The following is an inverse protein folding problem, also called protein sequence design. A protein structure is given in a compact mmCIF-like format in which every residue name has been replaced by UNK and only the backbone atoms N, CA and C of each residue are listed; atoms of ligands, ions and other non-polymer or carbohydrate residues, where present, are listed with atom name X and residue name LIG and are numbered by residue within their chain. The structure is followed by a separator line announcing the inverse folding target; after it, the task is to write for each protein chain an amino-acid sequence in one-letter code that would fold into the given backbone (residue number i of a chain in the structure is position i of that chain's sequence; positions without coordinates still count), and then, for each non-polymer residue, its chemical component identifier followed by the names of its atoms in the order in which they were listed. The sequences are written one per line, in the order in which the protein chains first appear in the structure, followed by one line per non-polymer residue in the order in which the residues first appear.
data_IF_218032004873
#
_entry.id   IF_218032004873
#
_cell.length_a   1.000
_cell.length_b   1.000
_cell.length_c   1.000
_cell.angle_alpha   90.00
_cell.angle_beta   90.00
_cell.angle_gamma   90.00
#
_symmetry.space_group_name_H-M   'P 1'
#
loop_
_entity.id
_entity.type
_entity.pdbx_description
1 polymer ?
#
# COMPACT_ATOMS: atom_id res chain seq x y z
N UNK A 1 41.36 -62.48 27.75
CA UNK A 1 40.99 -62.21 26.29
C UNK A 1 39.02 -62.00 26.40
N UNK A 2 39.28 -61.30 24.81
CA UNK A 2 37.68 -60.79 24.41
C UNK A 2 36.94 -60.30 25.23
N UNK A 3 36.85 -58.72 25.04
CA UNK A 3 35.77 -58.22 23.89
C UNK A 3 34.66 -58.16 24.39
N UNK A 4 34.55 -56.36 23.90
CA UNK A 4 32.95 -55.54 24.09
C UNK A 4 31.58 -55.95 23.74
N UNK A 5 30.55 -55.27 23.45
CA UNK A 5 30.47 -53.79 23.73
C UNK A 5 28.79 -53.20 24.32
N UNK A 6 28.77 -52.08 24.24
CA UNK A 6 27.97 -50.97 24.60
C UNK A 6 26.05 -51.03 24.36
N UNK A 7 25.36 -50.36 25.46
CA UNK A 7 24.53 -49.75 24.89
C UNK A 7 23.87 -48.99 26.20
N UNK A 8 24.18 -47.24 26.01
CA UNK A 8 23.46 -46.33 25.11
C UNK A 8 21.71 -46.52 24.92
N UNK A 9 20.85 -45.87 26.17
CA UNK A 9 19.77 -45.63 26.12
C UNK A 9 19.66 -43.65 26.73
N UNK A 10 20.04 -42.64 25.84
CA UNK A 10 18.47 -41.85 25.23
C UNK A 10 17.87 -41.20 25.94
N UNK A 11 18.50 -40.10 26.15
CA UNK A 11 17.33 -39.25 26.64
C UNK A 11 16.09 -39.13 25.77
N UNK A 12 14.70 -39.11 25.85
CA UNK A 12 13.97 -38.67 24.99
C UNK A 12 13.91 -36.99 24.60
N UNK A 13 13.59 -36.43 24.01
CA UNK A 13 13.05 -34.69 23.49
C UNK A 13 11.95 -34.94 23.97
N UNK A 14 11.61 -33.79 24.67
CA UNK A 14 10.47 -33.78 25.08
C UNK A 14 9.69 -33.21 23.83
N UNK A 15 8.41 -33.58 23.88
CA UNK A 15 7.34 -33.06 22.44
C UNK A 15 7.55 -31.67 22.44
N UNK A 16 7.86 -30.67 21.21
CA UNK A 16 7.14 -29.79 21.06
C UNK A 16 5.57 -29.31 20.44
N UNK A 17 4.60 -28.29 21.21
CA UNK A 17 3.22 -28.80 20.63
C UNK A 17 3.64 -28.23 19.44
N UNK A 18 2.24 -28.81 18.66
CA UNK A 18 2.07 -28.49 17.20
C UNK A 18 1.56 -27.07 17.11
N UNK A 19 1.11 -25.99 17.87
CA UNK A 19 1.25 -24.63 17.95
C UNK A 19 2.28 -23.72 17.00
N UNK A 20 3.41 -23.83 17.44
CA UNK A 20 4.74 -23.13 17.14
C UNK A 20 4.74 -23.60 15.64
N UNK A 21 4.99 -24.44 14.91
CA UNK A 21 4.67 -24.42 13.96
C UNK A 21 3.61 -23.72 12.48
N UNK A 22 3.01 -23.37 12.81
CA UNK A 22 1.40 -22.57 12.56
C UNK A 22 2.15 -21.21 11.79
N UNK A 23 2.77 -20.20 13.43
CA UNK A 23 3.35 -19.31 13.20
C UNK A 23 4.55 -19.16 12.34
N UNK A 24 5.01 -20.02 12.51
CA UNK A 24 6.75 -20.08 11.18
C UNK A 24 6.44 -20.70 10.11
N UNK A 25 5.61 -21.33 10.04
CA UNK A 25 4.97 -21.52 8.22
C UNK A 25 4.58 -20.33 7.77
N UNK A 26 3.72 -19.32 8.41
CA UNK A 26 3.02 -18.28 8.07
C UNK A 26 4.30 -17.17 7.39
N UNK A 27 5.54 -17.36 8.50
CA UNK A 27 6.23 -16.93 7.91
C UNK A 27 7.05 -16.90 6.79
N UNK A 28 7.05 -18.09 6.50
CA UNK A 28 7.76 -18.88 5.09
C UNK A 28 6.72 -18.28 3.80
N UNK A 29 6.02 -17.87 3.96
CA UNK A 29 5.05 -17.65 2.53
C UNK A 29 5.42 -16.09 2.46
N UNK A 30 6.22 -15.23 3.41
CA UNK A 30 7.34 -14.52 2.78
C UNK A 30 6.38 -13.02 2.27
N UNK A 31 5.58 -13.05 1.82
CA UNK A 31 4.73 -11.74 0.96
C UNK A 31 4.55 -10.21 2.01
N UNK A 32 4.38 -10.94 3.11
CA UNK A 32 3.30 -9.79 3.90
C UNK A 32 4.60 -9.11 5.17
N UNK A 33 5.00 -9.87 5.49
CA UNK A 33 6.24 -9.15 6.69
C UNK A 33 7.87 -8.51 6.39
N UNK A 34 8.36 -9.31 5.44
CA UNK A 34 8.95 -9.04 4.76
C UNK A 34 9.16 -7.87 3.50
N UNK A 35 8.18 -7.94 2.78
CA UNK A 35 8.02 -6.40 2.44
C UNK A 35 8.04 -5.28 2.87
N UNK A 36 7.43 -5.55 4.31
CA UNK A 36 6.90 -4.26 5.01
C UNK A 36 8.72 -4.21 5.97
N UNK A 37 9.00 -4.89 5.87
CA UNK A 37 10.49 -4.30 6.76
C UNK A 37 10.82 -3.75 5.69
N UNK A 38 11.15 -4.27 4.47
CA UNK A 38 12.22 -3.86 3.37
C UNK A 38 11.90 -2.16 2.80
N UNK A 39 9.96 -1.85 2.91
CA UNK A 39 10.30 -0.26 2.91
C UNK A 39 10.35 0.51 4.10
N UNK A 40 10.42 -0.03 5.26
CA UNK A 40 10.76 1.16 6.38
C UNK A 40 12.28 0.86 5.94
N UNK A 41 13.05 -0.27 6.01
CA UNK A 41 14.84 0.17 5.45
C UNK A 41 14.88 1.51 4.31
N UNK A 42 14.17 1.50 3.47
CA UNK A 42 14.09 2.19 1.84
C UNK A 42 13.80 3.60 2.93
N UNK A 43 12.84 3.77 3.40
CA UNK A 43 12.44 5.13 4.21
C UNK A 43 13.42 5.76 5.20
N UNK A 44 13.99 4.56 6.02
CA UNK A 44 15.23 5.13 7.05
C UNK A 44 16.00 6.17 5.70
N UNK A 45 16.78 5.52 4.78
CA UNK A 45 18.13 5.91 3.71
C UNK A 45 17.60 6.73 3.03
N UNK A 46 16.51 7.57 2.86
CA UNK A 46 15.85 8.56 2.25
C UNK A 46 15.57 9.82 3.02
N UNK A 47 15.90 10.84 2.22
CA UNK A 47 15.92 12.38 2.82
C UNK A 47 14.36 12.32 3.59
N UNK A 48 14.18 13.37 4.46
CA UNK A 48 12.89 13.22 4.90
C UNK A 48 11.73 14.40 4.08
N UNK A 49 12.76 15.14 3.34
CA UNK A 49 11.70 16.17 2.35
C UNK A 49 11.57 15.39 0.85
N UNK A 50 12.05 14.13 0.51
CA UNK A 50 12.12 13.22 -0.55
C UNK A 50 10.49 12.44 0.33
N UNK A 51 10.72 11.98 1.11
CA UNK A 51 9.76 10.87 1.57
C UNK A 51 8.28 11.49 1.80
N UNK A 52 8.45 12.90 2.14
CA UNK A 52 7.06 13.51 1.76
C UNK A 52 6.57 13.97 0.79
N UNK A 53 7.66 14.57 -0.51
CA UNK A 53 7.22 14.46 -1.58
C UNK A 53 6.41 13.50 -2.39
N UNK A 54 7.26 12.20 -2.12
CA UNK A 54 6.72 11.14 -2.59
C UNK A 54 5.13 10.87 -1.95
N UNK A 55 5.24 10.82 -1.01
CA UNK A 55 4.07 10.69 -0.03
C UNK A 55 2.79 11.72 -1.09
N UNK A 56 3.20 12.74 -1.22
CA UNK A 56 2.20 13.86 -1.78
C UNK A 56 1.94 13.69 -2.82
N UNK A 57 2.90 13.20 -3.99
CA UNK A 57 2.51 12.63 -5.34
C UNK A 57 2.02 11.20 -5.38
N UNK A 58 2.17 10.32 -4.64
CA UNK A 58 1.17 9.28 -4.75
C UNK A 58 -0.34 9.68 -3.96
N UNK A 59 -0.62 10.11 -3.13
CA UNK A 59 -1.74 11.04 -2.70
C UNK A 59 -2.47 12.21 -3.90
N UNK A 60 -1.86 12.31 -4.75
CA UNK A 60 -2.31 13.69 -5.73
C UNK A 60 -2.79 12.23 -6.79
N UNK A 61 -1.29 11.48 -7.42
CA UNK A 61 -2.27 10.36 -8.27
C UNK A 61 -3.55 9.25 -7.63
N UNK A 62 -3.28 9.16 -6.57
CA UNK A 62 -4.87 8.30 -6.14
C UNK A 62 -6.42 9.74 -6.26
N UNK A 63 -6.04 11.44 -5.93
CA UNK A 63 -6.54 12.11 -5.94
C UNK A 63 -7.17 12.16 -7.45
N UNK A 64 -6.53 12.46 -8.55
CA UNK A 64 -6.44 12.28 -10.06
C UNK A 64 -7.30 11.13 -10.41
N UNK A 65 -7.14 9.69 -9.78
CA UNK A 65 -7.30 8.72 -10.33
C UNK A 65 -8.78 8.72 -9.63
N UNK A 66 -9.38 9.21 -8.58
CA UNK A 66 -10.51 9.12 -8.18
C UNK A 66 -11.57 10.08 -8.74
N UNK A 67 -10.75 11.77 -9.08
CA UNK A 67 -11.57 12.65 -10.30
C UNK A 67 -12.02 11.87 -11.05
N UNK A 68 -11.06 11.21 -11.60
CA UNK A 68 -11.71 10.08 -13.33
C UNK A 68 -12.61 9.40 -13.02
N UNK A 69 -12.79 8.52 -12.12
CA UNK A 69 -13.47 7.79 -11.54
C UNK A 69 -15.18 8.14 -11.37
N UNK A 70 -15.40 9.17 -10.71
CA UNK A 70 -16.19 10.36 -10.37
C UNK A 70 -16.67 11.07 -11.21
N UNK A 71 -16.30 11.28 -12.77
CA UNK A 71 -16.46 12.40 -13.46
C UNK A 71 -17.94 12.12 -14.62
N UNK A 72 -17.92 10.20 -14.65
CA UNK A 72 -19.34 9.80 -15.18
C UNK A 72 -20.35 9.99 -14.31
N UNK A 73 -20.32 9.95 -12.98
CA UNK A 73 -21.49 10.54 -12.56
C UNK A 73 -21.89 11.94 -12.66
N UNK A 74 -21.10 12.57 -12.95
CA UNK A 74 -21.25 14.52 -13.52
C UNK A 74 -21.74 14.45 -14.69
N UNK A 75 -21.15 13.84 -15.61
CA UNK A 75 -21.15 13.77 -17.16
C UNK A 75 -22.84 13.49 -17.67
N UNK A 76 -23.16 12.53 -16.87
CA UNK A 76 -24.66 12.03 -17.17
C UNK A 76 -26.06 13.09 -16.26
N UNK A 77 -24.90 14.09 -15.81
CA UNK A 77 -26.26 15.29 -14.94
C UNK A 77 -26.83 16.23 -16.18
N UNK A 78 -27.51 16.30 -17.01
CA UNK A 78 -28.22 17.44 -17.97
C UNK A 78 -28.46 18.78 -16.87
N UNK A 79 -27.37 19.53 -17.52
CA UNK A 79 -28.19 20.95 -17.31
C UNK A 79 -29.15 21.00 -17.61
N UNK A 80 -30.29 21.38 -16.47
CA UNK A 80 -31.65 22.14 -16.89
C UNK A 80 -31.56 23.31 -17.09
N UNK A 81 -31.59 23.77 -18.42
CA UNK A 81 -32.07 24.93 -19.09
C UNK A 81 -32.85 25.48 -18.31
N UNK A 82 -33.58 25.89 -17.76
CA UNK A 82 -34.95 26.69 -17.01
C UNK A 82 -34.48 26.96 -16.17
N UNK A 83 -33.94 26.03 -15.18
CA UNK A 83 -33.66 26.09 -13.61
C UNK A 83 -32.22 25.42 -12.69
N UNK A 84 -31.17 24.84 -13.64
CA UNK A 84 -30.13 24.74 -14.22
C UNK A 84 -29.05 26.18 -13.33
N UNK A 85 -27.64 25.53 -13.74
CA UNK A 85 -26.70 26.98 -13.81
C UNK A 85 -26.44 27.07 -14.93
N UNK A 86 -26.08 26.22 -15.94
CA UNK A 86 -26.17 26.57 -17.08
C UNK A 86 -24.73 26.78 -17.39
N UNK A 87 -24.52 27.35 -18.65
CA UNK A 87 -22.92 26.88 -19.05
C UNK A 87 -22.02 27.19 -17.59
N UNK A 88 -22.19 28.19 -17.11
CA UNK A 88 -21.35 28.57 -15.56
C UNK A 88 -21.38 27.17 -14.82
N UNK A 89 -22.10 26.67 -14.61
CA UNK A 89 -21.92 25.23 -13.66
C UNK A 89 -21.31 24.17 -14.43
N UNK A 90 -21.42 24.07 -16.00
CA UNK A 90 -20.60 23.48 -16.82
C UNK A 90 -19.04 23.41 -16.52
N UNK A 91 -18.62 24.77 -16.55
CA UNK A 91 -17.10 25.18 -16.37
C UNK A 91 -16.54 24.77 -15.18
N UNK A 92 -17.55 25.22 -13.93
CA UNK A 92 -17.09 24.67 -12.48
C UNK A 92 -17.22 23.44 -11.89
N UNK A 93 -17.62 22.46 -12.70
CA UNK A 93 -18.15 21.16 -12.31
C UNK A 93 -17.09 19.93 -12.26
N UNK A 94 -15.87 19.91 -13.61
CA UNK A 94 -14.82 19.33 -13.13
C UNK A 94 -14.09 20.43 -11.84
N UNK A 95 -13.44 21.52 -11.59
CA UNK A 95 -12.94 21.61 -10.57
C UNK A 95 -13.71 21.30 -8.89
N UNK A 96 -15.06 20.88 -9.17
CA UNK A 96 -15.89 20.37 -7.88
C UNK A 96 -15.39 19.18 -7.63
N UNK A 97 -15.40 17.98 -8.91
CA UNK A 97 -14.83 16.97 -8.93
C UNK A 97 -13.15 16.71 -8.72
N UNK A 98 -12.52 17.40 -8.91
CA UNK A 98 -11.26 17.60 -8.29
C UNK A 98 -11.40 17.69 -6.57
N UNK A 99 -11.89 18.78 -6.30
CA UNK A 99 -11.82 18.98 -4.79
C UNK A 99 -12.48 17.52 -3.99
N UNK A 100 -13.62 16.61 -4.53
CA UNK A 100 -13.81 15.37 -4.11
C UNK A 100 -13.48 14.56 -4.18
N UNK A 101 -12.29 14.78 -5.35
CA UNK A 101 -11.08 13.08 -5.68
C UNK A 101 -10.38 13.66 -3.94
N UNK A 102 -9.92 14.85 -4.34
CA UNK A 102 -8.51 15.43 -3.05
C UNK A 102 -9.82 15.12 -1.97
N UNK A 103 -11.13 15.13 -1.54
CA UNK A 103 -10.96 15.17 -0.10
C UNK A 103 -11.38 13.63 -0.19
N UNK A 104 -11.85 12.99 -0.66
CA UNK A 104 -12.04 11.30 -0.51
C UNK A 104 -10.45 10.74 -0.38
N UNK A 105 -10.13 11.12 -1.43
CA UNK A 105 -8.02 10.58 -1.11
C UNK A 105 -7.66 10.48 0.47
N UNK A 106 -7.86 11.82 0.90
CA UNK A 106 -7.33 12.52 1.66
C UNK A 106 -8.00 11.86 3.22
N UNK A 107 -9.15 11.70 3.11
CA UNK A 107 -10.64 10.71 4.04
C UNK A 107 -9.69 9.29 3.96
N UNK A 108 -9.08 8.86 3.65
CA UNK A 108 -8.32 7.26 3.01
C UNK A 108 -8.53 6.79 1.96
N UNK A 109 -9.37 7.28 0.92
CA UNK A 109 -9.26 6.63 -0.35
C UNK A 109 -9.60 5.44 -0.53
N UNK A 110 -8.66 4.92 -1.89
CA UNK A 110 -9.07 3.40 -1.90
C UNK A 110 -7.24 2.46 -1.63
N UNK A 111 -7.06 3.54 -1.55
CA UNK A 111 -5.57 2.83 -0.29
C UNK A 111 -4.37 2.63 -1.53
N UNK A 112 -4.60 3.09 -2.74
CA UNK A 112 -4.29 3.37 -4.13
C UNK A 112 -2.99 4.03 -3.26
N UNK A 113 -2.75 5.04 -3.56
CA UNK A 113 -1.31 5.90 -2.75
C UNK A 113 -0.33 4.94 -1.99
N UNK A 114 -0.97 4.23 -1.23
CA UNK A 114 0.22 3.39 -0.51
C UNK A 114 0.84 2.16 -1.05
N UNK A 115 0.51 1.84 -2.81
CA UNK A 115 0.79 0.99 -3.23
C UNK A 115 1.77 1.56 -4.34
N UNK A 116 1.43 3.15 -4.73
CA UNK A 116 1.96 4.16 -5.92
C UNK A 116 3.34 4.83 -4.76
N UNK A 117 3.27 4.70 -3.73
CA UNK A 117 3.95 5.70 -2.98
C UNK A 117 5.21 4.32 -2.85
N UNK A 118 5.18 3.04 -2.62
CA UNK A 118 5.82 2.10 -2.02
C UNK A 118 6.86 1.71 -3.94
N UNK A 119 6.12 1.84 -4.99
CA UNK A 119 6.79 1.67 -5.94
C UNK A 119 7.98 3.13 -6.52
N UNK A 120 7.04 4.24 -6.39
CA UNK A 120 7.81 5.16 -6.31
C UNK A 120 9.26 5.35 -5.48
N UNK A 121 9.16 4.65 -4.45
CA UNK A 121 10.28 4.48 -3.10
C UNK A 121 11.37 3.62 -3.71
N UNK A 122 10.87 2.21 -4.34
CA UNK A 122 11.63 1.69 -4.99
C UNK A 122 12.26 2.13 -6.47
N UNK A 123 11.73 2.87 -7.59
CA UNK A 123 12.12 3.68 -8.09
C UNK A 123 13.07 4.38 -8.17
N UNK A 124 13.24 5.06 -6.83
CA UNK A 124 14.22 5.90 -6.57
C UNK A 124 15.51 5.31 -6.18
N UNK A 125 15.26 4.24 -5.11
CA UNK A 125 16.32 3.56 -5.03
C UNK A 125 17.29 3.07 -6.20
N UNK A 126 16.17 2.18 -7.13
CA UNK A 126 16.90 1.84 -8.69
C UNK A 126 18.11 3.58 -8.95
N UNK A 127 17.83 4.70 -9.31
CA UNK A 127 18.16 5.75 -9.57
C UNK A 127 19.05 6.20 -9.18
N UNK A 128 19.41 6.17 -7.62
CA UNK A 128 20.39 6.78 -6.79
C UNK A 128 21.28 5.32 -6.52
N UNK A 129 21.18 4.19 -6.91
CA UNK A 129 22.13 2.80 -6.71
C UNK A 129 23.12 2.77 -7.73
#
# INVERSE_FOLDING_TARGET
MSMSPALSAASAPRSASPASSLVERAQAAGFGVRTLAKISDLEAKTDPAKLAQLRKSANEFESQFVSQMLSPMFEGIETDETFGGGRGEEMFRPMLVEQFGKQITQRGGFGIAKQVYAELLRAQEASHG
#
